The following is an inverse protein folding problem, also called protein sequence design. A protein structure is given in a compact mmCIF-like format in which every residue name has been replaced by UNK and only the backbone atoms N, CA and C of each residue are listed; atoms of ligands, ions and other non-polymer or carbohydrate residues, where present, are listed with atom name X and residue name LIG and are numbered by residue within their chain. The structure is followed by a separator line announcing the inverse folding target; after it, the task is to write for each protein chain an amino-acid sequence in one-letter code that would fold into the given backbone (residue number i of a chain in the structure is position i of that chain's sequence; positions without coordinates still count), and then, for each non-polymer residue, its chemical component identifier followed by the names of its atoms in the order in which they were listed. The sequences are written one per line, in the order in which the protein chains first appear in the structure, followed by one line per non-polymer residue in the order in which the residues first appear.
data_IF_755438807596
#
_entry.id   IF_755438807596
#
_cell.length_a   1.000
_cell.length_b   1.000
_cell.length_c   1.000
_cell.angle_alpha   90.00
_cell.angle_beta   90.00
_cell.angle_gamma   90.00
#
_symmetry.space_group_name_H-M   'P 1'
#
loop_
_entity.id
_entity.type
_entity.pdbx_description
1 polymer ?
#
# COMPACT_ATOMS: atom_id res chain seq x y z
N UNK A 1 2.56 0.76 13.76
CA UNK A 1 0.97 -0.19 13.00
C UNK A 1 0.28 -0.90 13.34
N UNK A 2 1.09 -2.22 14.07
CA UNK A 2 -0.27 -3.22 14.15
C UNK A 2 -1.03 -2.70 15.33
N UNK A 3 -0.50 -1.96 16.23
CA UNK A 3 -0.77 -1.61 17.62
C UNK A 3 -2.41 -0.63 17.01
N UNK A 4 -1.84 0.44 16.30
CA UNK A 4 -2.76 1.13 15.95
C UNK A 4 -4.11 0.57 15.32
N UNK A 5 -4.35 -0.41 14.86
CA UNK A 5 -4.86 -1.01 14.01
C UNK A 5 -5.91 -1.63 14.89
N UNK A 6 -5.25 -2.26 16.07
CA UNK A 6 -6.21 -3.11 17.05
C UNK A 6 -6.37 -2.26 17.86
N UNK A 7 -6.14 -0.47 18.05
CA UNK A 7 -7.25 0.61 18.53
C UNK A 7 -8.14 0.89 17.84
N UNK A 8 -8.11 1.35 16.55
CA UNK A 8 -8.58 1.05 15.47
C UNK A 8 -10.15 0.37 15.38
N UNK A 9 -9.95 -0.87 15.50
CA UNK A 9 -10.96 -1.89 15.64
C UNK A 9 -11.52 -2.25 17.18
N UNK A 10 -10.96 -1.80 17.97
CA UNK A 10 -11.97 -2.05 19.54
C UNK A 10 -12.33 -0.55 19.47
N UNK A 11 -12.17 0.30 18.37
CA UNK A 11 -12.87 1.45 18.60
C UNK A 11 -14.19 1.44 17.49
N UNK A 12 -14.31 0.08 16.68
CA UNK A 12 -15.22 -0.11 16.22
C UNK A 12 -15.09 0.61 14.16
N UNK A 13 -13.87 1.04 14.39
CA UNK A 13 -13.27 1.23 12.87
C UNK A 13 -13.71 0.17 11.75
N UNK A 14 -14.03 -0.22 11.11
CA UNK A 14 -14.22 -1.43 9.85
C UNK A 14 -13.96 -0.87 8.94
N UNK A 15 -13.08 -1.88 7.71
CA UNK A 15 -12.42 -1.29 6.51
C UNK A 15 -12.16 -2.33 5.62
N UNK A 16 -12.55 -2.50 4.42
CA UNK A 16 -12.42 -3.97 3.47
C UNK A 16 -10.81 -3.75 3.12
N UNK A 17 -10.19 -2.55 2.85
CA UNK A 17 -8.79 -2.36 2.36
C UNK A 17 -7.97 -1.61 3.84
N UNK A 18 -6.62 -2.24 3.78
CA UNK A 18 -5.55 -2.01 4.52
C UNK A 18 -4.92 -0.67 3.38
N UNK A 19 -4.25 0.04 3.16
CA UNK A 19 -3.54 0.75 2.23
C UNK A 19 -2.37 1.24 2.93
N UNK A 20 -1.63 0.76 2.27
CA UNK A 20 0.33 0.96 2.95
C UNK A 20 0.94 1.40 2.03
N UNK A 21 2.15 2.22 2.42
CA UNK A 21 3.15 2.29 1.47
C UNK A 21 4.12 1.16 1.59
N UNK A 22 5.50 1.34 0.86
CA UNK A 22 6.64 0.42 0.97
C UNK A 22 7.17 -0.05 2.60
N UNK A 23 7.44 0.94 3.20
CA UNK A 23 7.78 0.99 4.62
C UNK A 23 6.90 0.03 5.11
N UNK A 24 5.77 -0.01 5.44
CA UNK A 24 4.68 -0.74 6.05
C UNK A 24 4.34 -1.91 5.19
N UNK A 25 4.48 -2.53 3.90
CA UNK A 25 4.68 -3.46 3.40
C UNK A 25 5.52 -4.09 3.93
N UNK A 26 5.03 -5.08 4.86
CA UNK A 26 5.73 -6.43 5.91
C UNK A 26 5.21 -7.67 5.85
N UNK A 27 5.72 -9.00 6.07
CA UNK A 27 5.31 -10.08 6.12
C UNK A 27 4.38 -10.39 7.40
N UNK A 28 4.84 -9.61 8.46
CA UNK A 28 3.96 -9.55 9.69
C UNK A 28 2.79 -8.18 9.46
N UNK A 29 2.74 -7.77 8.89
CA UNK A 29 1.99 -6.93 8.54
C UNK A 29 0.81 -7.86 8.00
N UNK A 30 1.16 -8.24 7.02
CA UNK A 30 0.16 -8.70 5.99
C UNK A 30 -0.86 -10.25 6.82
N UNK A 31 0.40 -11.09 7.58
CA UNK A 31 -0.02 -11.89 8.51
C UNK A 31 -1.33 -11.43 9.15
N UNK A 32 -0.75 -10.38 10.02
CA UNK A 32 -2.02 -9.86 11.26
C UNK A 32 -3.07 -9.49 10.31
N UNK A 33 -2.60 -8.89 9.03
CA UNK A 33 -4.48 -8.47 8.41
C UNK A 33 -5.23 -9.94 7.92
N UNK A 34 -4.54 -10.44 7.46
CA UNK A 34 -4.93 -11.65 6.99
C UNK A 34 -6.12 -12.51 7.93
N UNK A 35 -5.40 -12.55 9.39
CA UNK A 35 -5.91 -13.32 10.72
C UNK A 35 -7.35 -12.96 10.24
N UNK A 36 -7.98 -14.16 10.90
CA UNK A 36 -9.57 -14.51 10.55
C UNK A 36 -10.12 -13.34 11.37
N UNK A 37 -9.28 -12.53 12.52
CA UNK A 37 -10.03 -11.32 13.40
C UNK A 37 -10.15 -10.24 12.84
N UNK A 38 -10.20 -10.08 11.34
CA UNK A 38 -10.17 -8.54 10.77
C UNK A 38 -10.60 -8.48 9.21
N UNK A 39 -10.74 -9.68 8.51
CA UNK A 39 -11.61 -10.02 7.62
C UNK A 39 -11.78 -8.84 6.90
N UNK A 40 -10.22 -8.06 6.40
CA UNK A 40 -10.10 -7.04 5.53
C UNK A 40 -8.55 -7.32 4.96
N UNK A 41 -8.59 -6.98 3.63
CA UNK A 41 -7.16 -7.31 2.54
C UNK A 41 -6.22 -5.54 2.52
N UNK A 42 -5.22 -6.58 2.60
CA UNK A 42 -3.79 -5.16 2.55
C UNK A 42 -3.61 -4.99 0.67
N UNK A 43 -3.49 -3.61 0.37
CA UNK A 43 -2.92 -3.83 -0.61
C UNK A 43 -1.90 -2.71 -0.11
N UNK A 44 -0.80 -2.85 -0.63
CA UNK A 44 0.64 -2.74 -0.01
C UNK A 44 1.41 -2.07 -1.47
N UNK A 45 2.39 -1.10 -1.81
CA UNK A 45 3.48 -1.07 -2.13
C UNK A 45 4.36 -1.36 -1.89
N UNK A 46 5.48 -2.79 -2.96
CA UNK A 46 6.70 -3.23 -2.71
C UNK A 46 7.88 -2.52 -3.50
N UNK A 47 8.86 -2.20 -2.44
CA UNK A 47 10.13 -2.21 -2.99
C UNK A 47 10.34 -3.28 -4.07
N UNK A 48 10.89 -2.64 -5.51
CA UNK A 48 12.25 -3.15 -5.95
C UNK A 48 13.33 -3.56 -5.73
N UNK A 49 13.31 -3.86 -4.99
CA UNK A 49 14.66 -4.55 -4.22
C UNK A 49 14.70 -6.07 -3.65
N UNK A 50 15.81 -6.55 -2.65
CA UNK A 50 16.00 -8.11 -2.49
C UNK A 50 14.92 -8.64 -1.46
N UNK A 51 13.96 -7.85 -1.26
CA UNK A 51 12.68 -9.06 -0.91
C UNK A 51 12.29 -10.30 -1.84
N UNK A 52 12.47 -11.51 -1.19
CA UNK A 52 12.00 -12.69 -1.96
C UNK A 52 10.37 -12.88 -1.72
N UNK A 53 10.40 -13.50 -2.77
CA UNK A 53 8.27 -13.87 -3.14
C UNK A 53 8.58 -15.44 -3.42
N UNK A 54 7.92 -16.51 -2.71
CA UNK A 54 7.22 -17.78 -3.42
C UNK A 54 6.96 -17.36 -4.59
N UNK A 55 6.86 -18.29 -5.25
CA UNK A 55 5.95 -18.51 -7.17
C UNK A 55 6.88 -19.69 -7.62
N UNK A 56 5.82 -19.80 -8.62
CA UNK A 56 6.17 -21.15 -9.39
C UNK A 56 7.26 -21.06 -10.36
N UNK A 57 7.78 -20.16 -10.11
CA UNK A 57 8.81 -20.15 -10.72
C UNK A 57 9.75 -20.31 -9.77
N UNK A 58 10.09 -20.17 -8.83
CA UNK A 58 10.68 -20.64 -7.53
C UNK A 58 10.99 -19.05 -6.93
N UNK A 59 11.74 -18.99 -5.79
CA UNK A 59 12.29 -18.10 -4.88
C UNK A 59 12.86 -16.89 -5.77
N UNK A 60 12.20 -15.75 -6.18
CA UNK A 60 12.46 -14.56 -6.77
C UNK A 60 12.17 -12.88 -6.10
N UNK A 61 13.44 -12.19 -6.15
CA UNK A 61 12.87 -10.51 -6.15
C UNK A 61 12.05 -10.23 -7.32
N UNK A 62 11.33 -9.09 -6.79
CA UNK A 62 10.45 -8.46 -7.83
C UNK A 62 11.42 -8.04 -8.99
N UNK A 63 12.22 -7.41 -9.15
CA UNK A 63 13.23 -7.26 -10.39
C UNK A 63 13.51 -8.60 -11.23
N UNK A 64 13.29 -9.61 -10.46
CA UNK A 64 13.58 -10.64 -11.15
C UNK A 64 12.48 -11.37 -11.52
N UNK A 65 11.26 -11.02 -11.02
CA UNK A 65 10.08 -11.34 -11.58
C UNK A 65 9.21 -10.52 -12.56
N UNK A 66 9.61 -9.79 -12.61
CA UNK A 66 9.11 -8.41 -13.81
C UNK A 66 9.74 -8.83 -15.22
N UNK A 67 11.14 -9.65 -15.02
CA UNK A 67 11.30 -9.86 -16.63
C UNK A 67 11.23 -11.00 -17.16
N UNK A 68 10.43 -11.80 -16.22
CA UNK A 68 9.42 -13.08 -16.95
C UNK A 68 8.59 -12.77 -17.77
N UNK A 69 7.18 -11.73 -17.44
CA UNK A 69 6.23 -11.10 -18.55
C UNK A 69 7.11 -10.36 -19.72
N UNK A 70 7.93 -9.64 -18.75
CA UNK A 70 8.53 -8.92 -20.26
C UNK A 70 9.26 -9.77 -21.42
N UNK A 71 9.80 -10.91 -21.27
CA UNK A 71 10.15 -11.64 -22.53
C UNK A 71 9.16 -12.16 -22.75
N UNK A 72 8.07 -12.78 -22.23
CA UNK A 72 7.04 -13.58 -22.50
C UNK A 72 5.93 -12.79 -23.26
N UNK A 73 5.85 -11.60 -23.31
CA UNK A 73 5.59 -10.19 -24.09
C UNK A 73 4.26 -10.30 -23.01
N UNK A 74 4.24 -11.21 -22.12
CA UNK A 74 2.97 -10.57 -21.14
C UNK A 74 2.06 -9.82 -20.14
N UNK A 75 3.02 -8.57 -20.42
CA UNK A 75 2.99 -7.21 -20.49
C UNK A 75 1.91 -6.49 -21.45
N UNK A 76 0.59 -6.28 -20.40
CA UNK A 76 -0.23 -5.62 -21.28
C UNK A 76 -0.11 -3.65 -21.09
N UNK A 77 -0.86 -2.74 -21.62
CA UNK A 77 -0.93 -1.68 -22.17
C UNK A 77 -2.56 -1.52 -21.53
N UNK A 78 -2.44 -0.63 -20.54
CA UNK A 78 -3.82 -0.61 -20.19
C UNK A 78 -4.09 1.18 -20.64
N UNK A 79 -4.84 1.16 -21.25
CA UNK A 79 -4.92 2.59 -21.48
C UNK A 79 -6.20 3.23 -20.50
N UNK A 80 -7.17 2.94 -19.65
CA UNK A 80 -7.76 3.13 -18.48
C UNK A 80 -6.78 4.27 -17.44
N UNK A 81 -5.28 2.84 -17.27
CA UNK A 81 -4.96 4.07 -15.89
C UNK A 81 -3.41 4.51 -16.83
N UNK A 82 -3.41 3.89 -18.14
CA UNK A 82 -2.40 4.92 -18.69
C UNK A 82 -1.13 4.06 -18.54
N UNK A 83 -0.77 2.90 -17.84
CA UNK A 83 0.37 2.34 -17.54
C UNK A 83 0.48 0.72 -17.83
N UNK A 84 1.89 0.16 -18.52
CA UNK A 84 2.10 -0.80 -18.88
C UNK A 84 1.75 -2.06 -17.50
N UNK A 85 1.31 -3.21 -17.31
CA UNK A 85 1.05 -3.71 -16.31
C UNK A 85 1.42 -5.38 -16.83
N UNK A 86 1.48 -5.97 -15.63
CA UNK A 86 1.93 -7.42 -15.67
C UNK A 86 1.57 -8.04 -13.85
N UNK A 87 0.98 -8.93 -14.05
CA UNK A 87 0.24 -9.32 -12.97
C UNK A 87 1.26 -10.95 -12.65
N UNK A 88 1.54 -11.34 -11.33
CA UNK A 88 2.26 -12.09 -11.21
C UNK A 88 1.77 -12.67 -9.57
N UNK A 89 1.35 -14.30 -9.28
CA UNK A 89 1.13 -14.98 -8.25
C UNK A 89 2.03 -15.30 -7.74
N UNK A 90 2.01 -15.07 -6.59
CA UNK A 90 2.91 -15.14 -5.36
C UNK A 90 2.72 -15.50 -4.04
N UNK A 91 3.93 -16.21 -2.87
CA UNK A 91 3.73 -16.43 -2.07
C UNK A 91 4.73 -15.84 -0.90
N UNK A 92 4.22 -15.26 0.43
CA UNK A 92 5.09 -14.55 1.49
C UNK A 92 4.67 -15.04 2.63
N UNK A 93 6.01 -15.75 3.31
CA UNK A 93 5.39 -16.19 4.26
C UNK A 93 4.30 -17.26 4.76
N UNK A 94 4.07 -18.13 3.70
CA UNK A 94 2.71 -19.15 4.08
C UNK A 94 1.29 -18.60 3.12
N UNK A 95 1.17 -17.39 2.85
CA UNK A 95 0.25 -15.86 2.43
C UNK A 95 0.45 -15.75 1.08
N UNK A 96 -0.93 -16.73 0.29
CA UNK A 96 -1.09 -16.14 -1.13
C UNK A 96 -0.98 -14.91 -1.99
N UNK A 97 -0.61 -14.26 -2.66
CA UNK A 97 -0.63 -12.58 -2.50
C UNK A 97 -0.81 -12.47 -4.17
N UNK A 98 -1.19 -11.23 -4.36
CA UNK A 98 -0.96 -10.92 -5.97
C UNK A 98 0.27 -9.39 -6.18
N UNK A 99 0.94 -9.77 -6.92
CA UNK A 99 2.03 -8.86 -7.81
C UNK A 99 1.36 -8.31 -8.66
N UNK A 100 0.97 -6.59 -8.70
CA UNK A 100 0.93 -6.05 -9.97
C UNK A 100 1.89 -5.14 -10.09
N UNK A 101 2.67 -5.07 -11.12
CA UNK A 101 3.71 -4.78 -11.36
C UNK A 101 3.21 -3.34 -12.28
N UNK A 102 3.70 -2.40 -12.60
CA UNK A 102 3.43 -1.34 -13.32
C UNK A 102 4.61 -0.50 -13.58
N UNK A 103 3.89 0.27 -14.84
CA UNK A 103 5.16 1.41 -15.37
C UNK A 103 4.85 2.61 -15.95
N UNK A 104 4.96 3.53 -16.28
CA UNK A 104 4.39 4.95 -16.81
C UNK A 104 5.43 4.46 -17.95
N UNK A 105 4.96 4.59 -19.44
CA UNK A 105 5.78 4.25 -20.76
C UNK A 105 6.70 3.44 -20.69
N UNK A 106 7.21 3.22 -22.00
CA UNK A 106 7.91 1.98 -22.70
C UNK A 106 9.37 2.05 -21.57
N UNK A 107 9.91 3.01 -21.36
CA UNK A 107 10.82 3.16 -20.94
C UNK A 107 11.16 3.99 -19.33
N UNK A 108 9.85 3.45 -18.96
CA UNK A 108 10.11 3.82 -16.95
C UNK A 108 10.02 2.75 -16.42
N UNK A 109 10.85 3.58 -15.44
CA UNK A 109 11.06 2.39 -14.09
C UNK A 109 9.29 1.67 -13.64
N UNK A 110 9.72 0.15 -13.76
CA UNK A 110 8.57 -0.93 -12.46
C UNK A 110 8.04 -0.19 -11.21
N UNK A 111 7.16 -0.51 -10.72
CA UNK A 111 6.74 -0.45 -9.41
C UNK A 111 6.05 -1.34 -9.40
N UNK A 112 5.61 -2.07 -8.18
CA UNK A 112 4.96 -2.68 -7.78
C UNK A 112 3.73 -2.50 -6.60
N UNK A 113 2.82 -3.04 -6.61
CA UNK A 113 1.85 -3.05 -5.44
C UNK A 113 1.67 -4.64 -5.10
N UNK A 114 1.25 -4.80 -3.92
CA UNK A 114 1.13 -6.10 -3.59
C UNK A 114 -0.12 -6.28 -2.64
N UNK A 115 -1.49 -7.82 -3.13
CA UNK A 115 -2.40 -7.42 -2.58
C UNK A 115 -2.48 -9.10 -2.40
N UNK A 116 -3.24 -9.27 -0.71
CA UNK A 116 -3.56 -10.34 0.10
C UNK A 116 -5.35 -10.56 -1.00
N UNK A 117 -5.84 -9.76 -1.57
CA UNK A 117 -7.08 -10.36 -2.16
C UNK A 117 -6.77 -10.59 -3.69
N UNK A 118 -6.78 -11.94 -3.78
CA UNK A 118 -6.55 -12.60 -5.08
C UNK A 118 -7.94 -12.60 -6.02
N UNK A 119 -8.89 -11.56 -5.76
CA UNK A 119 -10.11 -11.70 -6.78
C UNK A 119 -9.97 -9.88 -7.20
N UNK A 120 -8.94 -9.08 -6.89
CA UNK A 120 -8.61 -8.13 -7.74
C UNK A 120 -8.15 -8.39 -8.63
N UNK A 121 -8.46 -6.97 -9.68
CA UNK A 121 -7.70 -6.80 -11.04
C UNK A 121 -7.19 -5.91 -10.56
N UNK A 122 -5.81 -5.97 -11.22
CA UNK A 122 -4.95 -4.69 -11.39
C UNK A 122 -5.04 -3.31 -11.41
N UNK A 123 -6.76 -2.89 -12.13
CA UNK A 123 -6.82 -1.91 -12.23
C UNK A 123 -7.24 -1.37 -11.24
N UNK A 124 -8.36 -1.91 -10.69
CA UNK A 124 -9.14 -1.88 -9.25
C UNK A 124 -8.31 -1.93 -8.08
N UNK A 125 -7.31 -2.89 -8.06
CA UNK A 125 -5.80 -2.55 -7.12
C UNK A 125 -5.48 -0.80 -7.52
N UNK A 126 -5.20 -0.93 -8.31
CA UNK A 126 -4.16 0.37 -8.73
C UNK A 126 -5.43 1.83 -7.68
N UNK A 127 -6.58 1.71 -8.42
CA UNK A 127 -8.03 2.70 -8.17
C UNK A 127 -7.80 2.88 -6.81
N UNK A 128 -7.90 1.46 -5.91
CA UNK A 128 -8.23 1.47 -4.78
C UNK A 128 -6.65 2.04 -4.02
N UNK A 129 -5.37 2.01 -4.09
CA UNK A 129 -4.35 2.30 -4.05
C UNK A 129 -3.90 3.77 -3.94
N UNK A 130 -4.59 4.36 -5.13
CA UNK A 130 -4.58 5.56 -5.24
C UNK A 130 -5.12 6.69 -4.45
N UNK A 131 -5.90 6.20 -3.68
CA UNK A 131 -6.68 7.13 -2.56
C UNK A 131 -6.02 7.25 -1.36
N UNK A 132 -5.06 6.40 -1.17
CA UNK A 132 -3.69 6.32 -0.24
C UNK A 132 -3.58 7.99 -0.29
N UNK A 133 -3.09 8.52 -1.50
CA UNK A 133 -2.52 9.61 -1.68
C UNK A 133 -4.02 11.03 -1.18
N UNK A 134 -4.55 11.01 -0.61
CA UNK A 134 -5.13 11.40 -0.19
C UNK A 134 -5.05 12.08 1.58
N UNK A 135 -4.52 10.81 2.09
CA UNK A 135 -2.88 11.52 3.07
C UNK A 135 -2.50 12.50 3.27
N UNK A 136 -1.65 12.49 1.67
CA UNK A 136 -0.84 13.60 1.84
C UNK A 136 -1.46 14.85 1.22
N UNK A 137 -2.16 14.61 0.53
CA UNK A 137 -3.34 16.05 0.32
C UNK A 137 -3.25 16.66 1.74
N UNK A 138 -4.28 15.97 2.49
CA UNK A 138 -4.92 16.35 3.96
C UNK A 138 -3.68 16.66 4.63
N UNK A 139 -2.51 16.55 4.91
CA UNK A 139 -1.37 16.82 5.63
C UNK A 139 -0.63 18.07 4.92
N UNK A 140 -0.79 18.34 3.87
CA UNK A 140 -0.53 19.28 2.58
C UNK A 140 -1.53 20.61 3.63
N UNK A 141 -2.45 20.26 3.45
CA UNK A 141 -3.53 21.53 3.64
C UNK A 141 -3.65 22.07 5.30
N UNK A 142 -3.63 20.48 6.32
CA UNK A 142 -3.29 20.84 7.31
C UNK A 142 -2.38 22.07 7.43
N UNK A 143 -1.33 21.56 7.16
CA UNK A 143 0.37 22.32 7.29
C UNK A 143 -0.02 23.93 7.51
N UNK A 144 -0.83 23.84 5.58
CA UNK A 144 -0.85 25.27 4.84
C UNK A 144 -2.03 26.12 5.37
N UNK A 145 -3.20 25.77 5.95
CA UNK A 145 -3.80 26.01 6.27
C UNK A 145 -4.32 26.36 7.75
N UNK A 146 -4.00 25.26 8.62
CA UNK A 146 -4.51 25.14 10.21
C UNK A 146 -3.32 25.24 10.72
N UNK A 147 -2.16 25.29 10.32
CA UNK A 147 -0.91 25.84 10.51
C UNK A 147 -0.44 24.16 11.31
N UNK A 148 -0.71 23.26 10.97
CA UNK A 148 -0.36 21.69 11.40
C UNK A 148 1.49 21.81 11.61
N UNK A 149 1.66 21.91 13.05
CA UNK A 149 3.60 21.66 13.24
C UNK A 149 4.00 23.04 13.01
N UNK A 150 3.31 24.24 13.65
CA UNK A 150 3.64 25.19 13.75
C UNK A 150 3.53 25.62 15.55
N UNK A 151 2.58 24.67 15.98
CA UNK A 151 2.54 25.27 17.77
C UNK A 151 3.66 25.44 18.54
N UNK A 152 3.68 26.75 18.88
CA UNK A 152 5.00 27.21 20.31
C UNK A 152 5.05 26.52 21.52
N UNK A 153 3.82 25.24 21.36
CA UNK A 153 4.17 24.96 22.99
C UNK A 153 4.93 24.02 23.57
N UNK A 154 5.51 23.91 24.35
CA UNK A 154 6.76 23.20 24.83
C UNK A 154 6.28 22.08 25.32
N UNK A 155 5.22 22.42 25.84
CA UNK A 155 4.50 20.53 26.28
C UNK A 155 4.03 19.61 25.54
N UNK A 156 4.15 18.74 25.74
CA UNK A 156 3.74 17.66 25.14
C UNK A 156 1.89 17.79 24.80
N UNK A 157 1.03 17.84 26.04
CA UNK A 157 -0.09 17.82 26.12
C UNK A 157 -0.96 19.23 25.13
N UNK A 158 -0.08 20.09 25.13
CA UNK A 158 -0.82 21.27 24.61
C UNK A 158 -0.10 21.11 22.73
N UNK A 159 0.67 20.20 22.39
CA UNK A 159 1.13 19.95 21.10
C UNK A 159 -0.33 19.32 20.62
N UNK A 160 -0.39 17.55 21.37
CA UNK A 160 -1.96 17.07 20.98
C UNK A 160 -2.66 17.61 20.67
N UNK A 161 -3.44 19.03 21.99
CA UNK A 161 -4.05 19.48 21.63
C UNK A 161 -4.23 20.46 20.63
N UNK A 162 -3.10 20.77 20.01
CA UNK A 162 -2.78 21.79 18.84
C UNK A 162 -3.58 20.79 17.50
N UNK A 163 -2.38 19.88 17.37
CA UNK A 163 -2.97 18.79 16.39
C UNK A 163 -4.31 18.35 16.38
N UNK A 164 -5.40 18.18 17.57
CA UNK A 164 -6.61 17.41 17.90
C UNK A 164 -7.37 18.64 17.08
N UNK A 165 -7.18 19.88 17.43
CA UNK A 165 -8.03 20.79 16.69
C UNK A 165 -7.92 20.97 15.62
N UNK A 166 -6.79 21.17 14.77
CA UNK A 166 -6.65 21.15 13.33
C UNK A 166 -7.08 19.83 12.40
N UNK A 167 -7.22 18.61 13.28
CA UNK A 167 -7.81 18.01 12.72
C UNK A 167 -9.51 17.58 13.12
N UNK A 168 -10.10 18.02 14.10
CA UNK A 168 -10.97 18.31 14.41
C UNK A 168 -11.64 19.90 13.38
N UNK A 169 -11.23 20.52 12.68
CA UNK A 169 -11.40 21.52 11.97
C UNK A 169 -11.30 21.53 10.40
N UNK A 170 -10.41 20.21 10.20
CA UNK A 170 -10.58 19.81 8.60
C UNK A 170 -11.84 19.04 8.45
#
# INVERSE_FOLDING_TARGET
AISMLKRSIIEGVRFDYLLVNSWFTCSELLKFVVSRHFGCHLIGMIKMGKTRYETVLGNKTAPELIKVPQKSGSVKYSRLIGYYTATISAEISGIKVCLFFYRRGKNGNWNALLTSDLKLDAKEAFRLYSRRWVIEVTHKEMKQNLKLGKNQCRDFAGQIAGISLCVMHY
#
